data_IF_727826461531
#
_entry.id   IF_727826461531
#
_cell.length_a   1.000
_cell.length_b   1.000
_cell.length_c   1.000
_cell.angle_alpha   90.00
_cell.angle_beta   90.00
_cell.angle_gamma   90.00
#
_symmetry.space_group_name_H-M   'P 1'
#
loop_
_entity.id
_entity.type
_entity.pdbx_description
1 polymer ?
#
# COMPACT_ATOMS: atom_id res chain seq x y z
N UNK A 1 -11.27 -13.73 10.21
CA UNK A 1 -10.45 -14.51 9.32
C UNK A 1 -11.20 -15.06 8.61
N UNK A 2 -12.31 -16.05 8.76
CA UNK A 2 -13.01 -16.29 7.17
C UNK A 2 -13.72 -15.24 6.51
N UNK A 3 -14.38 -14.20 7.06
CA UNK A 3 -14.79 -13.04 5.97
C UNK A 3 -13.71 -12.47 5.54
N UNK A 4 -12.44 -11.88 6.48
CA UNK A 4 -11.50 -11.12 5.87
C UNK A 4 -11.04 -11.74 4.39
N UNK A 5 -10.86 -13.30 5.19
CA UNK A 5 -9.98 -14.05 3.62
C UNK A 5 -10.82 -14.25 2.90
N UNK A 6 -11.99 -14.19 2.62
CA UNK A 6 -13.41 -14.78 1.73
C UNK A 6 -13.14 -13.23 0.93
N UNK A 7 -13.21 -12.19 1.38
CA UNK A 7 -13.15 -10.53 0.69
C UNK A 7 -11.80 -10.58 0.45
N UNK A 8 -10.48 -11.06 0.82
CA UNK A 8 -9.30 -11.15 -0.08
C UNK A 8 -9.45 -12.41 -1.11
N UNK A 9 -9.87 -12.94 -1.01
CA UNK A 9 -10.19 -13.98 -2.24
C UNK A 9 -10.74 -13.75 -3.44
N UNK A 10 -12.17 -12.74 -3.22
CA UNK A 10 -12.78 -12.36 -4.27
C UNK A 10 -12.48 -11.39 -4.66
N UNK A 11 -11.27 -10.57 -3.93
CA UNK A 11 -10.45 -9.53 -4.72
C UNK A 11 -10.32 -10.08 -5.63
N UNK A 12 -8.81 -10.93 -5.33
CA UNK A 12 -8.00 -11.65 -5.80
C UNK A 12 -8.46 -12.07 -7.27
N UNK A 13 -9.88 -12.72 -7.06
CA UNK A 13 -10.72 -13.34 -8.38
C UNK A 13 -11.07 -12.39 -9.02
N UNK A 14 -11.54 -11.09 -8.82
CA UNK A 14 -11.90 -10.10 -9.66
C UNK A 14 -10.75 -9.67 -10.06
N UNK A 15 -10.03 -9.19 -9.82
CA UNK A 15 -8.57 -8.99 -11.03
C UNK A 15 -7.63 -9.97 -11.72
N UNK A 16 -7.73 -11.35 -11.27
CA UNK A 16 -7.63 -12.28 -12.22
C UNK A 16 -9.23 -12.64 -13.72
N UNK A 17 -10.31 -12.57 -13.21
CA UNK A 17 -11.25 -12.16 -14.56
C UNK A 17 -11.05 -11.67 -14.58
N UNK A 18 -11.38 -10.16 -14.36
CA UNK A 18 -11.97 -9.28 -14.84
C UNK A 18 -10.44 -8.60 -15.42
N UNK A 19 -9.91 -8.15 -15.17
CA UNK A 19 -8.82 -7.05 -16.08
C UNK A 19 -7.33 -8.08 -16.71
N UNK A 20 -6.94 -9.07 -16.01
CA UNK A 20 -6.09 -10.21 -16.90
C UNK A 20 -6.30 -11.19 -17.63
N UNK A 21 -7.41 -11.56 -17.51
CA UNK A 21 -8.28 -12.78 -18.61
C UNK A 21 -7.76 -14.30 -18.39
N UNK A 22 -6.62 -14.56 -17.99
CA UNK A 22 -5.84 -15.40 -17.72
C UNK A 22 -4.62 -15.52 -16.75
N UNK A 23 -4.43 -16.47 -16.37
CA UNK A 23 -3.82 -16.67 -14.83
C UNK A 23 -2.07 -16.25 -15.37
N UNK A 24 -2.15 -15.61 -14.89
CA UNK A 24 -0.03 -14.97 -14.97
C UNK A 24 0.37 -15.38 -13.60
N UNK A 25 1.62 -15.87 -13.39
CA UNK A 25 1.89 -16.29 -12.62
C UNK A 25 2.60 -15.12 -11.97
N UNK A 26 2.38 -14.32 -12.24
CA UNK A 26 3.33 -12.64 -11.43
C UNK A 26 1.51 -12.03 -11.41
N UNK A 27 0.36 -11.66 -11.23
CA UNK A 27 -0.87 -11.27 -11.25
C UNK A 27 -0.70 -10.28 -10.31
N UNK A 28 0.14 -10.69 -8.94
CA UNK A 28 0.37 -10.01 -7.77
C UNK A 28 1.45 -9.36 -7.93
N UNK A 29 2.42 -8.57 -8.46
CA UNK A 29 3.77 -8.13 -8.34
C UNK A 29 4.68 -7.21 -6.97
N UNK A 30 3.47 -7.39 -6.34
CA UNK A 30 3.29 -6.60 -5.18
C UNK A 30 2.12 -5.74 -4.41
N UNK A 31 1.47 -5.46 -5.12
CA UNK A 31 0.28 -5.32 -4.12
C UNK A 31 -0.23 -5.67 -2.91
N UNK A 32 0.17 -6.39 -2.13
CA UNK A 32 0.34 -6.93 -1.23
C UNK A 32 0.92 -5.57 0.08
N UNK A 33 2.34 -5.43 -0.35
CA UNK A 33 2.79 -4.87 0.06
C UNK A 33 2.94 -3.02 -0.24
N UNK A 34 2.54 -2.43 -1.12
CA UNK A 34 1.43 -1.54 -1.16
C UNK A 34 0.18 -1.18 -0.60
N UNK A 35 -0.67 -2.50 -0.28
CA UNK A 35 -1.68 -2.36 0.30
C UNK A 35 -1.26 -2.15 1.97
N UNK A 36 -0.52 -2.46 2.41
CA UNK A 36 0.13 -2.36 4.39
C UNK A 36 0.39 -0.49 4.26
N UNK A 37 0.64 -0.21 3.36
CA UNK A 37 1.17 1.07 3.03
C UNK A 37 -0.04 2.36 2.95
N UNK A 38 -1.20 1.68 1.89
CA UNK A 38 -1.90 2.40 1.98
C UNK A 38 -3.21 2.62 3.12
N UNK A 39 -3.19 0.70 3.93
CA UNK A 39 -3.85 0.75 4.93
C UNK A 39 -3.30 1.31 6.28
N UNK A 40 -1.99 1.62 6.37
CA UNK A 40 -1.78 2.91 7.32
C UNK A 40 -1.37 4.04 7.17
N UNK A 41 -1.57 4.54 5.67
CA UNK A 41 -2.19 6.05 5.52
C UNK A 41 -3.21 6.45 5.41
N UNK A 42 -4.32 5.34 5.62
CA UNK A 42 -5.30 5.85 5.83
C UNK A 42 -6.24 5.29 7.18
N UNK A 43 -4.72 5.00 7.94
CA UNK A 43 -5.16 5.28 9.46
C UNK A 43 -6.28 4.44 9.85
N UNK A 44 -6.11 2.99 8.83
CA UNK A 44 -7.50 1.76 9.24
C UNK A 44 -9.11 1.93 8.99
N UNK A 45 -9.09 3.18 8.44
CA UNK A 45 -10.67 3.99 8.58
C UNK A 45 -10.72 2.99 7.00
N UNK A 46 -11.54 2.21 6.84
CA UNK A 46 -12.19 1.54 5.56
C UNK A 46 -12.88 2.72 4.70
N UNK A 47 -13.36 3.73 5.04
CA UNK A 47 -14.02 4.50 4.10
C UNK A 47 -12.49 5.72 3.34
N UNK A 48 -11.62 6.03 3.98
CA UNK A 48 -10.63 6.34 3.71
C UNK A 48 -9.83 5.91 3.24
N UNK A 49 -9.90 4.20 3.43
CA UNK A 49 -8.65 3.23 2.56
C UNK A 49 -9.03 3.51 1.02
N UNK A 50 -10.66 3.62 0.64
CA UNK A 50 -11.32 3.96 -0.53
C UNK A 50 -10.63 4.83 -1.72
N UNK A 51 -10.57 6.17 -0.88
CA UNK A 51 -9.85 7.74 -1.69
C UNK A 51 -8.31 7.50 -1.22
N UNK A 52 -7.24 6.63 -0.54
CA UNK A 52 -6.18 7.03 -0.25
C UNK A 52 -5.93 5.64 -1.18
N UNK A 53 -6.31 4.84 -1.67
CA UNK A 53 -6.14 3.76 -2.21
C UNK A 53 -5.87 4.27 -3.85
N UNK A 54 -6.98 4.50 -4.07
CA UNK A 54 -6.76 5.44 -5.87
C UNK A 54 -6.01 6.68 -6.03
N UNK A 55 -5.58 7.37 -5.02
CA UNK A 55 -4.52 8.15 -4.75
C UNK A 55 -3.28 7.41 -5.18
N UNK A 56 -3.22 7.08 -4.30
CA UNK A 56 -2.01 5.48 -4.23
C UNK A 56 -1.65 5.39 -5.58
N UNK A 57 -2.57 4.52 -5.97
CA UNK A 57 -2.72 3.75 -7.34
C UNK A 57 -2.51 5.06 -8.82
N UNK A 58 -2.83 6.10 -8.34
CA UNK A 58 -2.21 7.29 -9.31
C UNK A 58 -0.97 7.49 -9.56
N UNK A 59 -0.41 7.35 -8.33
CA UNK A 59 0.86 7.98 -7.87
C UNK A 59 1.70 6.23 -8.65
N UNK A 60 1.29 5.42 -8.49
CA UNK A 60 2.03 4.51 -9.03
C UNK A 60 2.47 3.94 -10.68
N UNK A 61 1.02 4.52 -11.10
CA UNK A 61 0.65 4.46 -12.67
C UNK A 61 1.83 5.55 -13.00
N UNK A 62 1.42 6.79 -12.68
CA UNK A 62 2.19 8.05 -13.05
C UNK A 62 3.53 8.20 -12.53
N UNK A 63 3.73 7.16 -11.62
CA UNK A 63 5.29 6.87 -11.81
C UNK A 63 6.19 5.81 -12.56
N UNK A 64 5.64 5.05 -13.05
CA UNK A 64 5.49 4.25 -14.16
C UNK A 64 5.77 4.62 -15.33
N UNK A 65 4.35 5.68 -15.23
CA UNK A 65 4.69 6.05 -16.88
C UNK A 65 5.64 7.21 -16.99
N UNK A 66 6.12 8.12 -16.40
CA UNK A 66 7.45 8.70 -16.25
C UNK A 66 8.58 7.78 -16.29
N UNK A 67 8.76 7.09 -15.78
CA UNK A 67 10.49 6.12 -15.98
C UNK A 67 10.04 4.96 -15.30
N UNK A 68 9.77 3.91 -16.44
CA UNK A 68 9.80 2.46 -15.71
C UNK A 68 10.83 1.86 -14.84
N UNK A 69 12.19 2.56 -15.01
CA UNK A 69 13.05 2.45 -13.83
C UNK A 69 13.09 1.96 -12.31
N UNK A 70 11.45 2.01 -11.55
CA UNK A 70 11.24 1.36 -10.70
C UNK A 70 11.35 2.76 -9.41
N UNK A 71 11.12 4.08 -10.20
CA UNK A 71 10.99 5.72 -9.42
C UNK A 71 9.95 4.70 -8.90
N UNK A 72 8.38 3.95 -9.13
CA UNK A 72 7.57 4.06 -8.41
C UNK A 72 7.70 3.22 -6.77
N UNK A 73 8.68 2.00 -6.85
CA UNK A 73 9.05 1.71 -5.64
C UNK A 73 10.24 1.72 -4.92
N UNK A 74 10.74 2.60 -5.47
CA UNK A 74 11.43 3.53 -4.70
C UNK A 74 10.71 4.53 -3.83
N UNK A 75 9.86 5.29 -4.26
CA UNK A 75 8.63 6.46 -3.79
C UNK A 75 8.06 5.35 -2.55
N UNK A 76 7.65 4.51 -2.80
CA UNK A 76 6.73 3.13 -2.02
C UNK A 76 7.68 3.14 -0.93
N UNK A 77 8.74 2.76 -0.93
CA UNK A 77 9.82 2.55 0.15
C UNK A 77 9.95 3.90 0.78
N UNK A 78 10.35 5.08 0.03
CA UNK A 78 10.50 6.10 0.97
C UNK A 78 9.40 6.74 1.79
N UNK A 79 8.18 6.13 1.10
CA UNK A 79 7.00 6.85 1.87
C UNK A 79 6.63 6.20 3.20
N UNK A 80 6.82 4.30 3.44
CA UNK A 80 6.96 3.63 4.46
C UNK A 80 7.74 3.70 5.37
N UNK A 81 9.23 4.39 5.08
CA UNK A 81 9.98 4.85 5.79
C UNK A 81 9.61 5.86 6.58
N UNK A 82 9.25 6.60 6.03
CA UNK A 82 8.65 8.01 6.44
C UNK A 82 7.76 8.06 7.33
N UNK A 83 6.77 7.36 7.16
CA UNK A 83 5.49 6.92 7.71
C UNK A 83 5.61 6.34 9.22
N UNK A 84 6.06 5.14 9.16
CA UNK A 84 6.64 4.21 9.87
C UNK A 84 7.65 5.20 11.14
N UNK A 85 8.85 5.80 10.55
CA UNK A 85 9.58 6.59 11.27
C UNK A 85 8.89 7.94 12.00
N UNK A 86 8.24 8.44 11.17
CA UNK A 86 7.19 9.63 11.85
C UNK A 86 6.07 9.23 13.09
N UNK A 87 5.61 8.45 12.95
CA UNK A 87 4.69 6.99 14.11
C UNK A 87 5.83 6.62 14.94
N UNK A 88 6.91 6.27 15.06
CA UNK A 88 7.59 5.93 15.82
C UNK A 88 8.42 7.28 16.86
N UNK A 89 8.47 8.43 15.88
CA UNK A 89 9.06 9.57 16.80
C UNK A 89 7.76 10.38 17.25
N UNK A 90 6.67 9.86 17.21
CA UNK A 90 5.38 10.66 18.00
C UNK A 90 4.91 9.94 18.96
N UNK A 91 4.98 8.56 18.70
CA UNK A 91 4.82 7.53 20.15
C UNK A 91 5.42 7.82 20.76
N UNK A 92 7.04 7.41 20.87
CA UNK A 92 7.98 7.99 21.37
C UNK A 92 8.46 8.97 22.00
N UNK A 93 7.34 10.11 22.95
CA UNK A 93 7.88 11.48 23.47
C UNK A 93 9.33 10.84 23.86
N UNK A 94 10.26 11.89 23.66
CA UNK A 94 11.10 12.36 23.31
C UNK A 94 11.71 12.34 24.96
N UNK A 95 11.25 11.88 25.82
CA UNK A 95 11.82 12.65 27.56
C UNK A 95 13.28 12.28 27.20
N UNK A 96 13.77 13.68 26.63
CA UNK A 96 15.13 13.71 27.59
C UNK A 96 15.41 14.25 29.03
N UNK A 97 15.76 12.78 29.24
CA UNK A 97 15.64 12.54 30.98
C UNK A 97 17.19 13.77 31.34
N UNK A 98 16.78 14.99 31.71
CA UNK A 98 17.67 15.53 32.28
C UNK A 98 18.46 14.51 33.28
N UNK A 99 19.96 14.38 33.18
CA UNK A 99 20.56 13.73 34.48
C UNK A 99 20.44 15.15 35.61
#
# INVERSE_FOLDING_TARGET
MMLSGGLAGLAGMSEVAGVVHRLQERFSPGYGFTAIIVAWLAKLNPLAIVLVSYLFAGLLVGGDAIQPAGIAQMLQGVILFVMVGGEMLLQYRVRFGRA
#
